data_IF_688389851066
#
_entry.id   IF_688389851066
#
_cell.length_a   1.000
_cell.length_b   1.000
_cell.length_c   1.000
_cell.angle_alpha   90.00
_cell.angle_beta   90.00
_cell.angle_gamma   90.00
#
_symmetry.space_group_name_H-M   'P 1'
#
loop_
_entity.id
_entity.type
_entity.pdbx_description
1 polymer ?
#
# COMPACT_ATOMS: atom_id res chain seq x y z
N UNK A 1 -0.87 -28.66 -21.14
CA UNK A 1 -1.89 -27.94 -21.07
C UNK A 1 -0.82 -26.22 -21.27
N UNK A 2 -0.86 -25.69 -22.86
CA UNK A 2 0.15 -24.51 -23.14
C UNK A 2 0.67 -23.32 -21.90
N UNK A 3 1.25 -23.02 -21.24
CA UNK A 3 1.53 -22.02 -20.29
C UNK A 3 0.32 -20.79 -20.32
N UNK A 4 0.83 -20.25 -21.78
CA UNK A 4 -0.70 -19.02 -22.15
C UNK A 4 -2.07 -19.55 -21.55
N UNK A 5 -2.58 -20.41 -21.81
CA UNK A 5 -3.93 -20.83 -21.85
C UNK A 5 -4.09 -21.14 -20.51
N UNK A 6 -2.95 -21.93 -19.27
CA UNK A 6 -3.13 -22.17 -18.11
C UNK A 6 -3.47 -20.66 -17.74
N UNK A 7 -2.64 -19.61 -17.82
CA UNK A 7 -3.05 -18.15 -17.35
C UNK A 7 -3.88 -17.53 -18.29
N UNK A 8 -4.52 -17.74 -18.97
CA UNK A 8 -5.63 -17.01 -19.00
C UNK A 8 -7.26 -17.73 -18.29
N UNK A 9 -7.00 -19.06 -18.81
CA UNK A 9 -8.16 -19.79 -17.65
C UNK A 9 -8.07 -19.52 -16.62
N UNK A 10 -7.14 -19.18 -15.90
CA UNK A 10 -6.74 -18.77 -13.99
C UNK A 10 -7.14 -16.90 -14.23
N UNK A 11 -7.05 -16.58 -15.01
CA UNK A 11 -7.53 -14.75 -15.31
C UNK A 11 -8.86 -15.03 -15.28
N UNK A 12 -9.48 -15.82 -16.32
CA UNK A 12 -10.97 -16.15 -16.23
C UNK A 12 -11.62 -16.53 -15.00
N UNK A 13 -11.20 -17.48 -14.32
CA UNK A 13 -11.20 -18.00 -13.59
C UNK A 13 -11.41 -16.98 -12.39
N UNK A 14 -10.53 -16.60 -12.25
CA UNK A 14 -10.41 -15.11 -10.82
C UNK A 14 -11.64 -14.15 -11.15
N UNK A 15 -11.26 -13.93 -12.59
CA UNK A 15 -12.40 -12.59 -12.54
C UNK A 15 -13.94 -13.40 -12.05
N UNK A 16 -14.16 -14.37 -12.47
CA UNK A 16 -15.58 -14.90 -12.48
C UNK A 16 -15.77 -15.19 -10.58
N UNK A 17 -14.79 -15.32 -10.22
CA UNK A 17 -14.62 -15.57 -8.39
C UNK A 17 -15.12 -14.50 -7.51
N UNK A 18 -14.03 -13.01 -7.88
CA UNK A 18 -14.41 -11.92 -7.84
C UNK A 18 -15.77 -11.13 -8.27
N UNK A 19 -16.65 -11.32 -9.29
CA UNK A 19 -17.78 -11.31 -9.52
C UNK A 19 -18.74 -12.04 -8.74
N UNK A 20 -18.78 -12.96 -8.00
CA UNK A 20 -19.64 -13.44 -7.25
C UNK A 20 -19.59 -13.27 -6.21
N UNK A 21 -18.09 -12.75 -5.74
CA UNK A 21 -17.98 -12.08 -4.18
C UNK A 21 -18.74 -10.81 -4.11
N UNK A 22 -19.05 -10.28 -5.15
CA UNK A 22 -18.66 -8.57 -5.03
C UNK A 22 -19.70 -8.10 -4.31
N UNK A 23 -21.07 -8.72 -4.02
CA UNK A 23 -22.24 -8.49 -3.27
C UNK A 23 -21.49 -8.66 -1.60
N UNK A 24 -21.05 -9.30 -1.18
CA UNK A 24 -20.48 -9.55 0.48
C UNK A 24 -19.68 -8.66 0.61
N UNK A 25 -19.26 -7.64 -0.50
CA UNK A 25 -17.54 -6.26 0.01
C UNK A 25 -18.69 -5.40 0.70
N UNK A 26 -19.91 -4.79 0.21
CA UNK A 26 -20.65 -4.14 0.85
C UNK A 26 -21.17 -4.74 2.38
N UNK A 27 -21.12 -5.78 3.24
CA UNK A 27 -21.43 -6.27 4.30
C UNK A 27 -20.18 -6.08 5.37
N UNK A 28 -18.77 -5.41 4.59
CA UNK A 28 -17.82 -6.34 5.60
C UNK A 28 -17.03 -4.99 5.90
N UNK A 29 -17.41 -3.71 6.06
CA UNK A 29 -16.66 -2.43 6.01
C UNK A 29 -16.09 -2.08 7.74
N UNK A 30 -16.68 -2.76 8.51
CA UNK A 30 -16.61 -2.39 9.91
C UNK A 30 -15.07 -2.47 10.14
N UNK A 31 -14.89 -2.12 11.03
CA UNK A 31 -13.13 -1.96 12.18
C UNK A 31 -14.06 -2.92 12.98
N UNK A 32 -12.81 -3.99 13.21
CA UNK A 32 -12.84 -5.23 13.80
C UNK A 32 -11.52 -5.34 14.59
N UNK A 33 -10.91 -5.54 15.42
CA UNK A 33 -9.63 -5.60 16.38
C UNK A 33 -9.93 -7.55 17.41
N UNK A 34 -9.01 -7.69 16.71
CA UNK A 34 -8.53 -9.58 17.51
C UNK A 34 -7.70 -8.68 18.90
N UNK A 35 -7.47 -9.88 19.80
CA UNK A 35 -6.89 -9.57 20.66
C UNK A 35 -5.51 -9.32 20.66
N UNK A 36 -4.26 -8.20 20.80
CA UNK A 36 -2.97 -8.54 20.30
C UNK A 36 -2.74 -9.81 21.13
N UNK A 37 -1.71 -10.31 20.20
CA UNK A 37 -0.87 -11.37 20.38
C UNK A 37 0.67 -11.13 21.11
N UNK A 38 0.86 -10.08 21.48
CA UNK A 38 2.00 -9.45 21.73
C UNK A 38 3.43 -9.82 20.83
N UNK A 39 3.29 -10.21 19.17
CA UNK A 39 4.18 -10.14 18.26
C UNK A 39 3.68 -8.99 17.55
N UNK A 40 4.68 -8.42 17.54
CA UNK A 40 4.44 -6.25 16.59
C UNK A 40 3.95 -6.85 15.08
N UNK A 41 4.97 -7.71 14.27
CA UNK A 41 4.34 -8.14 12.88
C UNK A 41 2.46 -8.62 12.97
N UNK A 42 2.46 -8.92 13.88
CA UNK A 42 0.98 -10.04 13.81
C UNK A 42 0.10 -8.66 14.39
N UNK A 43 0.46 -8.10 15.35
CA UNK A 43 -0.11 -6.89 15.75
C UNK A 43 -0.15 -5.36 15.32
N UNK A 44 0.76 -5.20 14.13
CA UNK A 44 1.01 -4.07 13.16
C UNK A 44 -0.42 -4.52 12.52
N UNK A 45 -1.63 -3.33 12.17
CA UNK A 45 -2.76 -3.29 11.31
C UNK A 45 -2.43 -3.33 10.16
N UNK A 46 -3.72 -4.60 9.18
CA UNK A 46 -2.92 -4.65 7.50
C UNK A 46 -4.26 -3.82 7.54
N UNK A 47 -4.54 -2.44 6.41
CA UNK A 47 -5.16 -1.74 5.79
C UNK A 47 -5.19 -2.77 4.45
N UNK A 48 -6.50 -2.87 3.67
CA UNK A 48 -6.49 -3.23 2.09
C UNK A 48 -7.29 -2.53 1.24
N UNK A 49 -7.04 -1.89 0.14
CA UNK A 49 -7.19 -1.08 -0.52
C UNK A 49 -7.43 -1.22 -1.99
N UNK A 50 -8.62 -1.70 -1.76
CA UNK A 50 -9.14 -2.25 -3.63
C UNK A 50 -8.92 -1.77 -5.09
N UNK A 51 -9.16 -2.26 -5.90
CA UNK A 51 -8.92 -1.60 -7.52
C UNK A 51 -9.90 -0.80 -7.75
N UNK A 52 -10.13 -0.53 -9.39
CA UNK A 52 -11.19 0.57 -9.76
C UNK A 52 -12.46 -0.48 -9.97
N UNK A 53 -13.13 -0.53 -9.76
CA UNK A 53 -14.52 -1.18 -10.39
C UNK A 53 -14.98 -2.39 -8.88
N UNK A 54 -13.74 -2.93 -7.57
CA UNK A 54 -14.22 -3.53 -7.00
C UNK A 54 -14.50 -2.81 -5.79
N UNK A 55 -14.39 -3.49 -4.31
CA UNK A 55 -14.98 -3.68 -2.83
C UNK A 55 -14.12 -4.08 -1.91
N UNK A 56 -15.08 -4.39 -1.19
CA UNK A 56 -13.54 -5.09 -0.01
C UNK A 56 -14.07 -6.84 0.00
N UNK A 57 -14.78 -7.01 -1.02
CA UNK A 57 -14.91 -8.77 -1.40
C UNK A 57 -13.77 -9.00 -2.44
N UNK A 58 -12.43 -7.93 -2.83
CA UNK A 58 -11.69 -8.79 -3.20
C UNK A 58 -10.65 -9.21 -2.74
N UNK A 59 -10.67 -9.05 -1.73
CA UNK A 59 -9.90 -9.83 -0.10
C UNK A 59 -10.19 -10.55 0.22
N UNK A 60 -10.75 -11.44 -0.43
CA UNK A 60 -11.76 -12.64 1.02
C UNK A 60 -10.44 -13.57 0.92
N UNK A 61 -9.77 -14.23 -0.16
CA UNK A 61 -8.41 -15.19 -0.16
C UNK A 61 -7.14 -14.22 1.06
N UNK A 62 -6.79 -12.98 0.39
CA UNK A 62 -5.89 -12.77 1.83
C UNK A 62 -6.04 -12.40 3.15
N UNK A 63 -7.49 -11.85 3.57
CA UNK A 63 -8.13 -12.04 4.49
C UNK A 63 -8.04 -13.33 5.28
N UNK A 64 -8.52 -14.24 4.47
CA UNK A 64 -8.07 -15.97 5.57
C UNK A 64 -6.90 -16.03 5.75
N UNK A 65 -5.86 -16.02 4.61
CA UNK A 65 -4.75 -16.28 5.18
C UNK A 65 -3.81 -15.41 6.05
N UNK A 66 -4.01 -14.30 6.21
CA UNK A 66 -4.00 -13.22 7.24
C UNK A 66 -4.48 -14.07 8.40
N UNK A 67 -5.67 -14.33 8.77
CA UNK A 67 -6.64 -14.63 9.87
C UNK A 67 -5.65 -16.13 10.08
N UNK A 68 -5.52 -16.66 9.51
CA UNK A 68 -4.54 -18.27 9.71
C UNK A 68 -3.29 -17.89 10.14
N UNK A 69 -2.87 -16.58 9.54
CA UNK A 69 -1.17 -16.88 10.04
C UNK A 69 -1.16 -15.95 11.38
N UNK A 70 -2.48 -15.37 11.80
CA UNK A 70 -2.12 -15.29 13.19
C UNK A 70 -2.82 -13.35 13.41
N UNK A 71 -2.98 -12.74 12.17
CA UNK A 71 -2.60 -11.60 11.78
C UNK A 71 -4.17 -11.08 12.89
N UNK A 72 -4.07 -9.95 14.04
CA UNK A 72 -5.31 -9.53 15.00
C UNK A 72 -6.01 -8.80 14.39
N UNK A 73 -5.34 -7.69 13.17
CA UNK A 73 -6.16 -6.34 12.75
C UNK A 73 -6.09 -6.16 11.58
N UNK A 74 -7.56 -6.76 10.87
CA UNK A 74 -7.38 -6.22 9.47
C UNK A 74 -8.38 -5.58 8.84
N UNK A 75 -7.86 -4.90 7.98
CA UNK A 75 -9.37 -4.03 7.72
C UNK A 75 -9.51 -3.53 6.11
N UNK A 76 -10.50 -3.53 5.58
CA UNK A 76 -10.29 -2.89 4.52
C UNK A 76 -11.06 -1.14 4.23
N UNK A 77 -11.09 -1.07 3.14
CA UNK A 77 -12.27 0.55 2.88
C UNK A 77 -12.71 0.25 1.30
N UNK A 78 -13.78 0.84 1.71
CA UNK A 78 -14.64 0.96 0.12
C UNK A 78 -14.54 2.22 -0.27
N UNK A 79 -14.63 2.71 -1.42
CA UNK A 79 -14.31 3.66 -1.96
C UNK A 79 -15.36 3.67 -3.59
N UNK A 80 -15.57 4.90 -3.92
CA UNK A 80 -16.17 4.94 -4.95
C UNK A 80 -15.29 5.60 -6.09
N UNK A 81 -14.33 4.52 -7.14
CA UNK A 81 -13.57 5.93 -8.10
C UNK A 81 -14.22 6.49 -9.04
N UNK A 82 -15.25 6.33 -9.47
CA UNK A 82 -15.98 7.53 -10.06
C UNK A 82 -16.72 8.78 -9.87
N UNK A 83 -16.74 8.75 -8.75
CA UNK A 83 -17.14 10.23 -8.21
C UNK A 83 -15.77 10.56 -7.23
N UNK A 84 -14.43 10.53 -7.24
CA UNK A 84 -13.45 10.75 -6.80
C UNK A 84 -12.25 10.57 -7.35
N UNK A 85 -11.44 11.28 -7.22
CA UNK A 85 -9.71 11.67 -7.48
C UNK A 85 -9.13 10.60 -6.66
N UNK A 86 -7.60 10.52 -7.53
CA UNK A 86 -6.99 9.82 -6.18
C UNK A 86 -6.67 10.54 -5.09
N UNK A 87 -6.45 12.02 -5.04
CA UNK A 87 -6.44 12.39 -3.88
C UNK A 87 -7.45 12.16 -2.75
N UNK A 88 -8.73 12.30 -3.49
CA UNK A 88 -9.52 12.69 -2.66
C UNK A 88 -10.04 11.22 -2.15
N UNK A 89 -9.52 9.84 -2.94
CA UNK A 89 -9.41 8.63 -2.52
C UNK A 89 -8.28 8.56 -1.02
N UNK A 90 -7.19 8.93 -1.48
CA UNK A 90 -6.39 9.00 -0.37
C UNK A 90 -6.18 9.70 0.69
N UNK A 91 -7.05 11.14 0.99
CA UNK A 91 -7.85 11.54 2.20
C UNK A 91 -8.56 10.95 2.74
N UNK A 92 -9.87 10.04 2.45
CA UNK A 92 -10.24 8.81 3.02
C UNK A 92 -9.48 7.64 3.50
N UNK A 93 -8.55 7.37 2.62
CA UNK A 93 -7.63 6.56 3.23
C UNK A 93 -6.91 6.78 4.45
N UNK A 94 -6.04 8.06 4.16
CA UNK A 94 -5.52 8.60 5.93
C UNK A 94 -6.59 8.60 7.16
N UNK A 95 -7.99 9.13 6.84
CA UNK A 95 -8.85 9.18 7.80
C UNK A 95 -9.40 8.10 8.46
N UNK A 96 -9.04 6.92 7.50
CA UNK A 96 -9.24 5.45 7.96
C UNK A 96 -7.74 4.62 8.59
N UNK A 97 -6.54 5.79 8.51
CA UNK A 97 -5.24 4.94 8.97
C UNK A 97 -5.64 5.48 10.42
N UNK A 98 -5.98 7.25 10.06
CA UNK A 98 -6.23 7.50 12.33
C UNK A 98 -7.17 6.14 12.59
N UNK A 99 -8.53 6.46 12.52
CA UNK A 99 -9.20 5.76 13.00
C UNK A 99 -8.64 3.94 13.08
N UNK A 100 -8.30 3.38 12.37
CA UNK A 100 -7.29 2.18 12.71
C UNK A 100 -6.56 2.68 14.12
N UNK A 101 -5.34 3.62 14.49
CA UNK A 101 -4.38 3.66 14.90
C UNK A 101 -5.21 4.29 16.47
N UNK A 102 -6.01 4.70 16.40
CA UNK A 102 -6.85 5.38 17.57
C UNK A 102 -7.52 4.19 17.63
N UNK A 103 -8.10 3.10 17.05
CA UNK A 103 -9.12 1.98 17.87
C UNK A 103 -7.51 0.70 18.26
N UNK A 104 -6.67 0.66 17.62
CA UNK A 104 -5.53 -0.27 18.29
C UNK A 104 -5.00 0.22 18.89
N UNK A 105 -4.13 1.26 19.26
CA UNK A 105 -2.94 2.13 19.46
C UNK A 105 -1.85 1.76 19.13
N UNK A 106 -1.71 1.26 17.61
CA UNK A 106 -0.54 1.13 16.94
C UNK A 106 -0.33 2.60 16.42
N UNK A 107 1.02 2.94 16.73
CA UNK A 107 1.35 4.02 15.57
C UNK A 107 1.65 4.11 14.04
N UNK A 108 1.44 2.36 13.87
CA UNK A 108 1.45 2.34 11.72
C UNK A 108 0.47 1.40 11.36
N UNK A 109 0.57 1.40 10.29
CA UNK A 109 -0.61 0.13 9.43
C UNK A 109 0.38 -0.22 8.43
N UNK A 110 0.15 -1.46 8.26
CA UNK A 110 0.64 -1.73 6.61
C UNK A 110 -0.24 -1.58 5.92
N UNK A 111 -0.14 -1.17 4.29
CA UNK A 111 -0.74 -1.12 3.30
C UNK A 111 -0.94 -2.29 2.42
N UNK A 112 -1.99 -2.77 1.75
CA UNK A 112 -2.17 -3.65 0.94
C UNK A 112 -2.90 -2.86 -0.37
N UNK A 113 -2.41 -2.43 -0.73
CA UNK A 113 -3.22 -1.79 -2.25
C UNK A 113 -3.21 -2.53 -3.34
N UNK A 114 -4.22 -2.81 -4.22
CA UNK A 114 -4.18 -3.60 -5.76
C UNK A 114 -4.84 -2.42 -6.77
N UNK A 115 -3.95 -2.74 -7.99
CA UNK A 115 -4.65 -1.53 -9.34
C UNK A 115 -4.26 -0.60 -8.38
N UNK A 116 -5.38 0.52 -8.87
CA UNK A 116 -5.46 1.61 -8.24
C UNK A 116 -5.42 2.05 -7.01
N UNK A 117 -5.92 0.95 -6.21
CA UNK A 117 -5.31 1.15 -4.59
C UNK A 117 -3.85 0.96 -4.38
N UNK A 118 -3.12 1.03 -5.20
CA UNK A 118 -1.62 1.29 -4.86
C UNK A 118 -1.54 2.16 -5.31
N UNK A 119 -1.91 2.98 -6.37
CA UNK A 119 -1.76 4.65 -6.58
C UNK A 119 -2.23 5.33 -5.74
N UNK A 120 -3.14 5.24 -4.27
CA UNK A 120 -4.06 5.64 -4.00
C UNK A 120 -3.02 5.50 -2.51
N UNK A 121 -2.60 4.21 -2.04
CA UNK A 121 -1.43 4.31 -1.07
C UNK A 121 -0.34 4.80 -1.11
N UNK A 122 0.27 5.32 -2.61
CA UNK A 122 1.28 5.83 -2.90
C UNK A 122 1.27 7.64 -2.36
N UNK A 123 0.48 7.99 -3.06
CA UNK A 123 -0.34 9.14 -3.19
C UNK A 123 -0.14 9.70 -1.59
N UNK A 124 -1.20 8.87 -0.65
CA UNK A 124 -1.32 9.15 0.73
C UNK A 124 -0.05 9.18 0.97
N UNK A 125 1.03 7.94 1.26
CA UNK A 125 2.28 7.77 1.66
C UNK A 125 3.01 9.24 1.29
N UNK A 126 3.61 9.52 -0.19
CA UNK A 126 4.51 10.51 -0.54
C UNK A 126 3.64 12.04 -0.45
N UNK A 127 2.71 12.45 -0.44
CA UNK A 127 1.76 13.75 -0.28
C UNK A 127 1.14 14.11 0.71
N UNK A 128 0.92 13.04 1.45
CA UNK A 128 -0.10 13.44 2.89
C UNK A 128 0.33 13.21 4.26
N UNK A 129 2.19 12.63 4.10
CA UNK A 129 2.62 12.55 4.91
C UNK A 129 2.46 10.98 5.84
N UNK A 130 1.90 10.31 5.17
CA UNK A 130 1.42 8.99 5.27
C UNK A 130 2.74 7.80 6.11
N UNK A 131 4.00 8.23 5.39
CA UNK A 131 5.26 8.10 5.74
C UNK A 131 5.32 8.04 7.12
N UNK A 132 5.10 8.57 7.90
CA UNK A 132 4.65 8.59 9.76
C UNK A 132 4.04 7.53 10.09
N UNK A 133 3.13 6.78 9.25
CA UNK A 133 2.13 5.98 9.71
C UNK A 133 1.76 4.82 8.89
N UNK A 134 2.90 4.61 8.31
CA UNK A 134 2.82 3.54 7.12
C UNK A 134 4.69 2.74 7.97
N UNK A 135 4.57 1.40 7.89
CA UNK A 135 5.44 0.67 8.14
C UNK A 135 5.88 0.25 7.04
N UNK A 136 5.21 -1.24 5.96
CA UNK A 136 5.05 -1.48 4.96
C UNK A 136 4.05 -1.24 3.91
N UNK A 137 4.09 -0.92 2.84
CA UNK A 137 3.32 -0.70 1.58
C UNK A 137 3.43 -1.56 0.37
N UNK A 138 2.53 -2.79 0.09
CA UNK A 138 2.86 -3.71 -0.83
C UNK A 138 1.70 -3.23 -1.99
N UNK A 139 1.96 -3.26 -2.94
CA UNK A 139 1.25 -3.12 -4.13
C UNK A 139 0.92 -4.43 -5.15
N UNK A 140 -0.33 -4.64 -5.47
CA UNK A 140 -0.45 -5.85 -6.53
C UNK A 140 -1.11 -4.81 -7.77
N UNK A 141 -0.28 -5.66 -9.02
CA UNK A 141 -0.90 -5.47 -10.28
C UNK A 141 -1.15 -3.73 -10.33
N UNK A 142 -0.26 -2.76 -9.96
CA UNK A 142 -0.16 -1.41 -9.74
C UNK A 142 0.02 -0.11 -10.91
N UNK A 143 -0.49 0.43 -11.56
CA UNK A 143 0.00 1.23 -12.76
C UNK A 143 0.76 2.08 -12.27
N UNK A 144 2.31 2.08 -11.69
CA UNK A 144 2.91 2.89 -10.89
C UNK A 144 3.25 3.95 -12.00
N UNK A 145 3.51 3.23 -13.38
CA UNK A 145 3.76 4.33 -14.56
C UNK A 145 2.29 4.85 -15.33
N UNK A 146 1.53 4.45 -14.63
CA UNK A 146 0.34 4.74 -15.48
C UNK A 146 -0.35 3.33 -16.50
N UNK A 147 -1.54 3.24 -16.90
CA UNK A 147 -1.31 2.28 -18.35
C UNK A 147 -2.52 2.69 -19.29
N UNK A 148 -1.84 2.21 -20.14
CA UNK A 148 -3.06 2.66 -21.56
C UNK A 148 -4.36 2.08 -21.42
N UNK A 149 -4.39 1.04 -20.64
CA UNK A 149 -6.18 0.96 -20.56
C UNK A 149 -6.93 1.69 -19.80
N UNK A 150 -6.77 3.10 -19.08
CA UNK A 150 -7.14 3.97 -18.85
C UNK A 150 -7.51 5.01 -19.65
N UNK A 151 -7.14 4.53 -21.31
CA UNK A 151 -8.00 5.62 -21.90
C UNK A 151 -9.08 5.30 -22.25
N UNK A 152 -10.02 4.25 -21.43
CA UNK A 152 -11.11 4.13 -21.77
C UNK A 152 -11.99 5.04 -20.94
N UNK A 153 -12.89 5.44 -21.15
CA UNK A 153 -13.97 6.06 -20.53
C UNK A 153 -14.20 5.84 -18.59
N UNK A 154 -13.82 6.12 -17.77
CA UNK A 154 -13.81 5.88 -16.50
C UNK A 154 -13.69 6.96 -15.47
N UNK A 155 -14.32 8.58 -15.72
CA UNK A 155 -14.00 9.25 -14.67
C UNK A 155 -12.80 9.64 -15.00
N UNK A 156 -12.55 10.59 -13.47
CA UNK A 156 -11.49 11.46 -13.62
C UNK A 156 -10.42 10.45 -12.99
N UNK A 157 -10.48 9.50 -11.88
CA UNK A 157 -9.73 8.67 -11.00
C UNK A 157 -9.35 7.81 -12.82
N UNK A 158 -9.67 7.43 -13.63
CA UNK A 158 -9.32 6.55 -14.97
C UNK A 158 -8.26 7.69 -15.67
N UNK A 159 -8.42 8.94 -16.20
CA UNK A 159 -7.45 10.01 -16.28
C UNK A 159 -6.53 10.09 -15.86
N UNK A 160 -6.42 10.06 -14.22
CA UNK A 160 -5.13 9.82 -13.47
C UNK A 160 -4.40 8.83 -13.33
N UNK A 161 -5.01 7.61 -13.95
CA UNK A 161 -3.83 6.53 -13.92
C UNK A 161 -3.44 6.38 -15.79
N UNK A 162 -3.82 7.69 -16.49
CA UNK A 162 -3.29 7.65 -17.84
C UNK A 162 -1.59 7.73 -17.70
N UNK A 163 -0.89 7.21 -18.17
CA UNK A 163 0.96 7.42 -18.53
C UNK A 163 0.74 8.73 -19.24
N UNK A 164 2.10 9.68 -18.34
CA UNK A 164 2.19 11.26 -18.29
C UNK A 164 1.10 11.57 -17.32
N UNK A 165 -0.32 11.25 -16.62
CA UNK A 165 -0.86 12.02 -16.31
C UNK A 165 -0.18 12.75 -14.66
N UNK A 166 -0.95 13.97 -14.17
CA UNK A 166 -0.39 14.89 -13.39
C UNK A 166 0.43 13.82 -12.09
N UNK A 167 -0.80 13.28 -11.74
CA UNK A 167 -0.68 11.81 -10.37
C UNK A 167 0.43 11.41 -10.78
N UNK A 168 0.54 10.52 -12.18
CA UNK A 168 1.53 9.57 -12.11
C UNK A 168 3.12 10.32 -12.59
N UNK A 169 2.91 11.17 -13.00
CA UNK A 169 4.48 12.71 -13.03
C UNK A 169 4.33 12.92 -11.52
N UNK A 170 3.48 13.05 -10.80
CA UNK A 170 3.76 14.10 -9.23
C UNK A 170 4.69 12.43 -8.31
N UNK A 171 3.97 11.68 -8.61
CA UNK A 171 4.55 10.38 -8.14
C UNK A 171 5.78 9.33 -8.20
N UNK A 172 5.97 10.20 -9.25
CA UNK A 172 7.37 9.55 -9.60
C UNK A 172 8.63 10.46 -10.28
N UNK A 173 7.94 12.12 -9.86
CA UNK A 173 9.48 12.78 -10.42
C UNK A 173 10.24 13.66 -9.39
N UNK A 174 9.43 13.70 -8.14
CA UNK A 174 9.82 14.39 -7.11
C UNK A 174 9.49 14.07 -5.98
N UNK A 175 10.25 12.78 -5.73
CA UNK A 175 9.95 11.67 -4.91
C UNK A 175 10.94 11.93 -3.52
N UNK A 176 10.55 12.47 -2.18
CA UNK A 176 10.89 12.44 -0.63
C UNK A 176 11.23 10.86 -0.66
N UNK A 177 12.69 10.72 -0.27
CA UNK A 177 12.67 9.30 0.19
C UNK A 177 11.89 8.68 2.02
N UNK A 178 11.73 8.13 2.22
CA UNK A 178 10.50 7.29 3.15
C UNK A 178 11.44 6.28 3.57
N UNK A 179 10.63 6.19 5.10
CA UNK A 179 11.12 5.03 5.24
C UNK A 179 10.50 3.85 5.38
N UNK A 180 9.33 4.11 4.75
CA UNK A 180 8.30 2.73 4.18
C UNK A 180 9.23 1.69 3.55
N UNK A 181 8.97 0.66 3.88
CA UNK A 181 8.80 -0.78 3.04
C UNK A 181 8.29 -0.62 1.97
N UNK A 182 8.50 -0.40 0.81
CA UNK A 182 7.77 -0.78 -0.41
C UNK A 182 8.23 -1.73 -1.44
N UNK A 183 6.95 -3.21 -1.54
CA UNK A 183 7.19 -4.28 -2.50
C UNK A 183 5.89 -4.48 -3.50
N UNK A 184 6.46 -4.07 -4.60
CA UNK A 184 5.69 -4.32 -5.86
C UNK A 184 5.19 -5.35 -6.39
N UNK A 185 4.19 -6.35 -6.55
CA UNK A 185 3.85 -7.31 -7.43
C UNK A 185 2.96 -7.21 -8.37
N UNK A 186 4.23 -7.51 -9.87
CA UNK A 186 3.22 -6.99 -10.78
C UNK A 186 3.30 -8.89 -12.26
N UNK A 187 2.59 -8.55 -12.85
CA UNK A 187 2.20 -9.79 -13.54
C UNK A 187 2.91 -9.62 -14.93
N UNK A 188 3.44 -10.29 -15.62
CA UNK A 188 3.70 -10.55 -17.23
C UNK A 188 2.68 -11.12 -18.31
N UNK A 189 1.51 -11.41 -17.78
CA UNK A 189 0.43 -11.73 -18.29
C UNK A 189 -0.85 -10.89 -17.93
N UNK A 190 -0.65 -9.56 -16.98
CA UNK A 190 -1.35 -8.50 -17.04
C UNK A 190 -1.99 -7.79 -18.28
N UNK A 191 -3.11 -7.85 -18.41
CA UNK A 191 -3.47 -7.26 -19.64
C UNK A 191 -3.74 -5.74 -19.59
N UNK A 192 -3.96 -5.56 -18.19
CA UNK A 192 -4.79 -3.83 -17.56
C UNK A 192 -3.60 -2.92 -17.80
N UNK A 193 -2.29 -3.55 -17.01
CA UNK A 193 -1.14 -2.87 -16.65
C UNK A 193 -0.24 -2.88 -17.88
N UNK A 194 -0.91 -1.96 -18.56
CA UNK A 194 0.20 -2.03 -20.15
C UNK A 194 0.67 -0.90 -19.79
N UNK A 195 2.37 -0.67 -20.61
CA UNK A 195 3.23 -1.97 -21.02
C UNK A 195 3.35 -2.58 -19.52
N UNK A 196 3.57 -3.64 -19.58
CA UNK A 196 3.82 -4.79 -18.07
C UNK A 196 5.05 -3.88 -17.10
N UNK A 197 6.37 -2.81 -17.82
CA UNK A 197 6.72 -2.71 -17.00
C UNK A 197 6.39 -1.30 -15.95
N UNK A 198 4.77 -0.90 -16.53
CA UNK A 198 4.34 -0.19 -15.76
C UNK A 198 3.96 -0.50 -14.16
N UNK A 199 3.82 -1.77 -13.79
CA UNK A 199 3.37 -2.37 -12.74
C UNK A 199 4.44 -2.43 -11.86
N UNK A 200 5.82 -1.58 -12.11
CA UNK A 200 6.94 -1.53 -11.10
C UNK A 200 6.89 0.18 -10.77
N UNK A 201 7.77 0.45 -9.73
CA UNK A 201 8.26 1.04 -9.02
C UNK A 201 9.72 1.73 -8.93
N UNK A 202 9.95 2.28 -9.76
CA UNK A 202 11.61 2.18 -10.56
C UNK A 202 12.18 3.91 -9.91
N UNK A 203 11.33 3.98 -8.89
CA UNK A 203 12.00 5.70 -8.40
C UNK A 203 12.84 5.12 -7.15
N UNK A 204 13.90 5.75 -7.28
CA UNK A 204 15.04 5.08 -6.39
C UNK A 204 14.92 5.60 -5.01
N UNK A 205 14.65 7.03 -4.51
CA UNK A 205 13.96 7.58 -3.56
C UNK A 205 13.14 6.63 -2.56
N UNK A 206 12.70 5.81 -3.20
CA UNK A 206 11.17 4.53 -2.44
C UNK A 206 12.31 3.39 -2.09
N UNK A 207 12.93 3.27 -2.81
CA UNK A 207 13.83 2.01 -2.93
C UNK A 207 12.98 0.78 -2.87
N UNK A 208 12.27 0.51 -3.75
CA UNK A 208 11.07 -0.61 -3.68
C UNK A 208 11.28 -1.69 -4.42
N UNK A 209 11.13 -3.05 -2.99
CA UNK A 209 11.40 -4.30 -4.40
C UNK A 209 10.25 -4.70 -5.28
N UNK A 210 10.64 -4.94 -6.70
CA UNK A 210 9.59 -5.28 -7.83
C UNK A 210 9.73 -6.86 -7.68
N UNK A 211 8.87 -7.35 -7.85
CA UNK A 211 8.33 -8.98 -7.46
C UNK A 211 7.61 -9.19 -8.92
N UNK A 212 8.37 -9.46 -9.64
CA UNK A 212 7.69 -10.65 -10.84
C UNK A 212 6.71 -11.53 -10.73
N UNK A 213 5.64 -11.47 -10.96
CA UNK A 213 5.10 -13.39 -10.85
C UNK A 213 4.77 -13.53 -12.39
N UNK A 214 5.82 -15.02 -12.48
CA UNK A 214 5.00 -14.90 -14.26
C UNK A 214 3.97 -15.96 -14.32
N UNK A 215 3.47 -15.69 -15.76
CA UNK A 215 2.15 -16.16 -16.11
C UNK A 215 0.71 -15.57 -15.33
N UNK A 216 1.03 -14.53 -14.65
CA UNK A 216 0.27 -13.67 -13.88
C UNK A 216 -0.63 -12.37 -14.29
N UNK A 217 -2.01 -12.60 -14.37
CA UNK A 217 -3.22 -11.54 -14.99
C UNK A 217 -3.07 -10.51 -13.80
N UNK A 218 -4.30 -10.01 -14.27
CA UNK A 218 -4.42 -8.55 -12.78
C UNK A 218 -5.61 -8.91 -12.00
N UNK A 219 -6.77 -9.60 -12.12
CA UNK A 219 -7.55 -10.60 -11.24
C UNK A 219 -6.86 -11.47 -10.97
N UNK A 220 -5.78 -12.45 -11.39
CA UNK A 220 -5.29 -13.39 -10.57
C UNK A 220 -3.82 -13.16 -9.19
N UNK A 221 -3.36 -11.82 -9.23
CA UNK A 221 -3.21 -11.38 -8.35
C UNK A 221 -3.77 -11.39 -6.82
N UNK A 222 -5.16 -11.14 -6.56
CA UNK A 222 -5.88 -11.20 -5.99
C UNK A 222 -6.29 -13.02 -5.09
N UNK A 223 -6.17 -13.63 -5.93
CA UNK A 223 -6.71 -14.99 -5.88
C UNK A 223 -5.69 -16.28 -5.79
N UNK A 224 -4.61 -16.03 -6.18
CA UNK A 224 -3.16 -17.56 -6.40
C UNK A 224 -2.83 -17.12 -5.58
N UNK A 225 -2.81 -18.34 -4.83
CA UNK A 225 -2.34 -18.89 -3.61
C UNK A 225 -0.85 -18.97 -3.48
N UNK A 226 0.14 -18.66 -4.17
CA UNK A 226 1.65 -18.11 -3.59
C UNK A 226 1.53 -16.95 -3.77
N UNK A 227 1.09 -16.16 -4.67
CA UNK A 227 0.74 -14.61 -4.16
C UNK A 227 0.72 -14.26 -2.58
N UNK A 228 -1.02 -14.88 -2.48
CA UNK A 228 -1.10 -14.35 -0.93
C UNK A 228 -0.37 -14.89 -0.26
N UNK A 229 0.31 -16.02 -0.63
CA UNK A 229 1.34 -16.56 0.71
C UNK A 229 2.62 -15.45 0.56
N UNK A 230 3.38 -15.18 -0.26
CA UNK A 230 4.08 -14.03 -0.54
C UNK A 230 3.71 -12.62 0.09
N UNK A 231 2.90 -12.28 -0.06
CA UNK A 231 2.50 -11.04 0.64
C UNK A 231 1.94 -10.92 2.19
N UNK A 232 1.82 -12.64 2.62
CA UNK A 232 1.43 -12.64 3.97
C UNK A 232 3.30 -12.44 5.21
N UNK A 233 4.15 -13.61 4.10
CA UNK A 233 5.20 -13.51 4.15
C UNK A 233 6.22 -12.19 4.50
N UNK A 234 5.76 -11.14 3.56
CA UNK A 234 6.11 -9.85 3.67
C UNK A 234 5.68 -9.34 4.55
N UNK A 235 4.45 -9.27 5.34
CA UNK A 235 3.72 -8.38 6.09
C UNK A 235 4.19 -8.92 7.60
N UNK A 236 4.95 -10.39 7.54
CA UNK A 236 5.71 -10.88 8.70
C UNK A 236 6.83 -10.42 8.82
N UNK A 237 7.47 -9.79 8.11
CA UNK A 237 8.90 -9.06 7.93
C UNK A 237 9.03 -8.33 8.62
N UNK A 238 9.70 -8.42 10.08
CA UNK A 238 9.72 -7.09 11.11
C UNK A 238 9.87 -6.01 10.20
N UNK A 239 9.34 -4.51 10.60
CA UNK A 239 9.99 -3.34 10.02
C UNK A 239 11.54 -2.96 10.04
N UNK A 240 12.14 -2.35 8.78
CA UNK A 240 13.38 -1.88 8.79
C UNK A 240 14.11 -1.58 9.87
N UNK A 241 14.45 -2.21 10.86
CA UNK A 241 15.12 -1.49 11.87
C UNK A 241 15.54 -0.12 11.76
N UNK A 242 16.29 0.95 12.31
CA UNK A 242 16.85 1.83 12.00
C UNK A 242 18.49 1.97 11.84
N UNK A 243 18.93 0.12 11.78
CA UNK A 243 20.28 -0.23 11.99
C UNK A 243 20.20 -0.23 10.30
N UNK A 244 19.40 -0.54 9.46
CA UNK A 244 19.45 -0.89 8.11
C UNK A 244 19.28 0.27 7.49
N UNK A 245 18.93 1.82 8.34
CA UNK A 245 19.46 2.93 7.50
C UNK A 245 20.77 3.68 6.97
N UNK A 246 21.00 4.20 5.80
CA UNK A 246 22.42 4.35 5.10
C UNK A 246 22.88 5.40 6.09
N UNK A 247 23.74 5.48 6.33
CA UNK A 247 24.79 6.15 7.40
C UNK A 247 24.33 7.69 7.67
N UNK A 248 23.95 7.97 6.32
CA UNK A 248 23.38 9.76 6.37
C UNK A 248 22.37 9.74 7.42
N UNK A 249 21.54 9.12 6.92
CA UNK A 249 20.02 9.23 7.93
C UNK A 249 20.34 8.71 9.72
N UNK A 250 21.65 7.98 9.53
CA UNK A 250 21.70 7.82 10.72
C UNK A 250 22.29 9.05 11.82
N UNK A 251 23.00 10.05 11.25
CA UNK A 251 23.37 10.83 11.59
C UNK A 251 22.06 12.19 11.55
N UNK A 252 21.00 12.54 10.41
CA UNK A 252 20.14 13.20 11.13
C UNK A 252 19.57 12.84 12.13
N UNK A 253 19.37 11.44 12.65
CA UNK A 253 18.28 11.06 13.74
C UNK A 253 18.97 11.34 14.83
N UNK A 254 20.52 10.87 14.96
CA UNK A 254 21.16 11.15 16.13
C UNK A 254 21.19 12.77 16.82
N UNK A 255 21.14 13.66 15.39
CA UNK A 255 20.93 15.36 15.77
C UNK A 255 19.79 15.42 15.87
N UNK A 256 18.82 15.09 15.83
CA UNK A 256 17.49 15.40 15.80
C UNK A 256 17.52 14.88 17.62
N UNK A 257 17.79 13.60 17.70
CA UNK A 257 17.11 13.19 19.19
C UNK A 257 18.49 13.75 20.23
N UNK A 258 19.42 14.29 19.93
CA UNK A 258 20.10 15.20 20.66
C UNK A 258 19.20 16.14 21.87
N UNK A 259 19.44 16.17 23.10
CA UNK A 259 18.40 17.38 23.76
C UNK A 259 18.69 18.61 23.88
N UNK A 260 18.29 18.82 23.44
CA UNK A 260 18.03 20.56 23.36
C UNK A 260 18.75 21.22 24.66
N UNK A 261 19.74 22.23 24.26
CA UNK A 261 20.77 22.19 25.93
C UNK A 261 20.02 23.26 26.06
N UNK A 262 20.08 23.04 27.78
CA UNK A 262 18.81 23.97 28.92
C UNK A 262 19.04 25.29 28.70
N UNK A 263 17.94 25.74 28.67
CA UNK A 263 18.17 27.30 28.46
C UNK A 263 18.55 28.70 29.82
N UNK A 264 19.21 27.18 30.82
CA UNK A 264 19.50 27.91 32.42
C UNK A 264 20.90 28.50 32.47
N UNK A 265 21.45 28.56 31.24
CA UNK A 265 23.27 29.28 31.58
C UNK A 265 23.03 30.59 31.47
N UNK A 266 22.51 31.27 31.08
CA UNK A 266 22.81 32.70 30.19
C UNK A 266 22.03 34.10 30.96
N UNK A 267 21.42 33.39 32.46
CA UNK A 267 21.15 34.88 33.05
C UNK A 267 22.62 35.06 34.48
N UNK A 268 23.77 34.40 34.29
CA UNK A 268 24.01 35.04 35.49
C UNK A 268 25.69 35.67 34.89
N UNK A 269 25.76 35.81 33.89
CA UNK A 269 26.65 36.89 33.54
C UNK A 269 26.56 38.11 33.30
N UNK A 270 25.45 38.67 33.10
CA UNK A 270 25.27 40.34 33.30
C UNK A 270 24.45 40.80 34.85
N UNK A 271 25.34 40.96 35.61
CA UNK A 271 25.31 41.51 36.75
C UNK A 271 24.54 42.58 36.52
N UNK A 272 23.16 42.58 37.03
CA UNK A 272 22.09 43.79 37.10
C UNK A 272 21.09 43.09 38.20
N UNK A 273 21.17 43.76 39.11
CA UNK A 273 20.48 43.90 40.60
C UNK A 273 18.98 44.12 40.32
#
# INVERSE_FOLDING_TARGET
MHPFIRATAHEASSVARCVVAYPQGFLHAGLRTGTPSGDQSLDTPVLLVHGYGHNSSAWFMLRKALKRAGFTSIHTMNYNPLVHDIPAIAAKLSDRVDKICALTGADKVNLVGHSLGGLVSRWYVQEMGGDRKVNTAITLASPHKGTIAAFVPGGRTAKECRPNSWVIRRLNDRVVPTNVRWVAFYGDLDALIQPMGAGRIDVPALNARNVLIPGMGHMGMLLDGDVVNQVTEELLRPPASAASLPLFERRIKRASAAPKPAATAFRRRLGIG
#
